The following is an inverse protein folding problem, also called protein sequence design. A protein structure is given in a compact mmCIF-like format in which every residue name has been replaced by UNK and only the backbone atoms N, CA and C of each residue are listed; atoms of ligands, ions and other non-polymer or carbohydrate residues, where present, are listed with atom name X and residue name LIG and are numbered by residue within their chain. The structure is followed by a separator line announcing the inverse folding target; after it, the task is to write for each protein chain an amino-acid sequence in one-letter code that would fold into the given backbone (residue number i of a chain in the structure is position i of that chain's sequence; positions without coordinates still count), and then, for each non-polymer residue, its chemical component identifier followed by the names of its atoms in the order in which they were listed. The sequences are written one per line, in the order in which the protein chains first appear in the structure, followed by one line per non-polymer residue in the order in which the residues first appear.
data_IF_117365789273
#
_entry.id   IF_117365789273
#
_cell.length_a   1.000
_cell.length_b   1.000
_cell.length_c   1.000
_cell.angle_alpha   90.00
_cell.angle_beta   90.00
_cell.angle_gamma   90.00
#
_symmetry.space_group_name_H-M   'P 1'
#
loop_
_entity.id
_entity.type
_entity.pdbx_description
1 polymer ?
#
# COMPACT_ATOMS: atom_id res chain seq x y z
N UNK A 1 -5.13 0.94 -12.33
CA UNK A 1 -4.24 0.04 -12.33
C UNK A 1 -3.39 -0.43 -13.66
N UNK A 2 -4.35 -1.71 -13.85
CA UNK A 2 -3.80 -2.37 -15.31
C UNK A 2 -3.45 -2.10 -16.62
N UNK A 3 -4.57 -0.60 -16.57
CA UNK A 3 -4.24 -0.03 -17.62
C UNK A 3 -2.88 1.35 -17.69
N UNK A 4 -2.24 1.04 -16.55
CA UNK A 4 -1.35 2.35 -16.02
C UNK A 4 0.34 1.25 -16.48
N UNK A 5 1.17 1.41 -16.86
CA UNK A 5 2.16 0.85 -16.50
C UNK A 5 3.34 1.31 -15.62
N UNK A 6 4.08 0.91 -15.09
CA UNK A 6 5.45 1.03 -14.89
C UNK A 6 6.57 1.67 -15.10
N UNK A 7 6.70 3.20 -15.03
CA UNK A 7 7.57 3.85 -16.10
C UNK A 7 9.07 4.09 -15.43
N UNK A 8 8.74 4.51 -13.70
CA UNK A 8 9.70 5.24 -12.76
C UNK A 8 9.80 4.28 -11.62
N UNK A 9 11.34 4.22 -11.32
CA UNK A 9 11.74 3.21 -10.34
C UNK A 9 12.73 4.16 -9.33
N UNK A 10 12.23 4.88 -8.30
CA UNK A 10 12.35 5.75 -7.58
C UNK A 10 12.11 5.09 -6.40
N UNK A 11 13.44 5.48 -5.41
CA UNK A 11 13.44 4.82 -4.28
C UNK A 11 11.59 5.35 -3.53
N UNK A 12 11.36 4.46 -2.85
CA UNK A 12 11.79 3.30 -2.25
C UNK A 12 12.03 1.85 -3.38
N UNK A 13 11.34 2.13 -4.09
CA UNK A 13 11.04 0.69 -5.20
C UNK A 13 12.16 0.80 -6.18
N UNK A 14 13.40 1.39 -5.72
CA UNK A 14 14.79 1.58 -6.84
C UNK A 14 15.78 2.52 -5.86
N UNK A 15 17.01 2.34 -6.35
CA UNK A 15 17.95 3.07 -5.85
C UNK A 15 18.13 4.27 -5.65
N UNK A 16 17.23 4.99 -6.92
CA UNK A 16 17.75 6.49 -7.55
C UNK A 16 16.66 7.09 -6.64
N UNK A 17 17.45 8.58 -6.40
CA UNK A 17 16.54 9.21 -5.65
C UNK A 17 15.44 10.33 -6.66
N UNK A 18 14.72 11.05 -5.94
CA UNK A 18 14.18 12.09 -6.87
C UNK A 18 14.99 12.97 -7.49
N UNK A 19 16.30 13.50 -7.58
CA UNK A 19 17.10 14.04 -8.30
C UNK A 19 17.47 13.63 -9.12
N UNK A 20 17.74 12.54 -9.40
CA UNK A 20 18.30 11.46 -10.31
C UNK A 20 16.68 10.95 -11.16
N UNK A 21 15.65 10.79 -10.72
CA UNK A 21 14.73 10.87 -11.48
C UNK A 21 14.52 12.18 -12.51
N UNK A 22 14.92 13.37 -11.37
CA UNK A 22 15.04 14.52 -12.64
C UNK A 22 15.15 14.68 -13.30
N UNK A 23 16.70 14.20 -12.92
CA UNK A 23 17.87 13.94 -14.32
C UNK A 23 17.67 13.12 -15.52
N UNK A 24 16.91 12.26 -15.00
CA UNK A 24 16.28 11.57 -16.20
C UNK A 24 15.58 11.42 -17.21
N UNK A 25 14.81 12.98 -16.67
CA UNK A 25 13.62 13.68 -17.75
C UNK A 25 12.32 14.22 -16.85
N UNK A 26 12.56 13.59 -15.24
CA UNK A 26 11.31 13.85 -14.45
C UNK A 26 9.93 13.65 -15.02
N UNK A 27 8.99 15.11 -14.31
CA UNK A 27 7.73 14.53 -14.50
C UNK A 27 6.96 15.29 -15.88
N UNK A 28 8.09 16.09 -16.28
CA UNK A 28 7.49 16.60 -18.17
C UNK A 28 7.75 15.69 -19.19
N UNK A 29 8.92 14.82 -18.41
CA UNK A 29 8.86 13.51 -19.69
C UNK A 29 7.59 12.37 -19.63
N UNK A 30 7.35 12.27 -17.89
CA UNK A 30 6.36 11.05 -17.78
C UNK A 30 5.39 11.47 -18.27
N UNK A 31 4.46 12.99 -17.79
CA UNK A 31 3.36 13.55 -18.21
C UNK A 31 3.53 13.66 -20.42
N UNK A 32 4.45 13.49 -20.63
CA UNK A 32 4.35 13.59 -22.29
C UNK A 32 4.28 12.19 -22.57
N UNK A 33 4.60 10.88 -22.06
CA UNK A 33 4.42 9.72 -22.28
C UNK A 33 3.31 9.13 -22.16
N UNK A 34 2.54 9.51 -20.95
CA UNK A 34 1.45 9.01 -20.71
C UNK A 34 0.04 9.83 -21.27
N UNK A 35 0.38 11.28 -21.98
CA UNK A 35 -0.34 11.90 -22.59
C UNK A 35 -0.63 11.74 -23.92
N UNK A 36 0.55 10.98 -24.68
CA UNK A 36 0.80 10.93 -26.02
C UNK A 36 0.20 9.34 -25.76
N UNK A 37 0.28 8.58 -24.83
CA UNK A 37 -0.18 7.25 -25.03
C UNK A 37 -1.53 6.85 -24.50
N UNK A 38 -2.41 8.25 -24.16
CA UNK A 38 -3.93 8.38 -24.13
C UNK A 38 -4.10 7.75 -22.51
N UNK A 39 -3.34 7.73 -21.75
CA UNK A 39 -3.15 7.55 -20.35
C UNK A 39 -3.61 8.65 -19.56
N UNK A 40 -3.34 9.58 -19.99
CA UNK A 40 -3.84 10.93 -18.92
C UNK A 40 -4.91 11.84 -19.88
N UNK A 41 -5.49 12.59 -19.42
CA UNK A 41 -6.73 13.30 -19.89
C UNK A 41 -6.13 14.49 -20.25
N UNK A 42 -5.73 14.95 -21.43
CA UNK A 42 -5.89 15.96 -21.65
C UNK A 42 -6.62 17.51 -21.12
N UNK A 43 -8.25 16.73 -21.51
CA UNK A 43 -9.21 18.08 -20.97
C UNK A 43 -9.28 18.23 -19.47
N UNK A 44 -8.79 18.67 -19.59
CA UNK A 44 -8.92 19.08 -18.02
C UNK A 44 -8.14 20.70 -17.59
N UNK A 45 -9.01 21.73 -16.47
CA UNK A 45 -8.50 22.76 -16.10
C UNK A 45 -7.42 22.40 -15.04
N UNK A 46 -6.48 23.23 -15.02
CA UNK A 46 -5.01 23.19 -14.28
C UNK A 46 -4.98 24.59 -13.34
N UNK A 47 -3.96 24.77 -12.71
CA UNK A 47 -3.82 26.14 -12.26
C UNK A 47 -2.72 27.12 -13.16
N UNK A 48 -2.52 26.14 -13.97
CA UNK A 48 -1.79 27.00 -15.07
C UNK A 48 -2.76 27.13 -16.36
N UNK A 49 -3.93 27.03 -16.51
CA UNK A 49 -4.85 26.75 -17.44
C UNK A 49 -5.38 25.53 -18.16
N UNK A 50 -5.67 25.31 -19.73
CA UNK A 50 -6.37 24.18 -19.56
C UNK A 50 -5.39 23.01 -20.36
N UNK A 51 -5.58 22.30 -20.08
CA UNK A 51 -5.06 21.06 -20.43
C UNK A 51 -3.78 20.33 -19.41
N UNK A 52 -3.23 19.41 -19.63
CA UNK A 52 -1.80 19.19 -18.84
C UNK A 52 -0.55 18.94 -19.65
N UNK A 53 -1.05 19.10 -21.38
CA UNK A 53 0.40 19.29 -22.30
C UNK A 53 1.43 20.13 -21.46
N UNK A 54 1.12 21.34 -20.75
CA UNK A 54 1.49 22.52 -20.54
C UNK A 54 2.57 21.93 -19.40
N UNK A 55 2.46 21.08 -18.79
CA UNK A 55 3.07 20.46 -17.83
C UNK A 55 4.51 19.84 -18.15
N UNK A 56 4.81 19.64 -19.58
CA UNK A 56 5.53 18.56 -20.35
C UNK A 56 6.54 19.57 -20.24
N UNK A 57 7.09 20.43 -19.64
CA UNK A 57 8.25 21.44 -19.73
C UNK A 57 9.00 21.76 -17.85
N UNK A 58 10.07 21.98 -18.44
CA UNK A 58 11.21 22.07 -17.33
C UNK A 58 11.00 23.85 -17.00
N UNK A 59 10.81 24.45 -16.13
CA UNK A 59 11.23 25.67 -15.52
C UNK A 59 12.84 25.67 -15.17
N UNK A 60 13.24 26.77 -15.80
CA UNK A 60 14.68 27.37 -15.31
C UNK A 60 15.14 28.84 -15.32
N UNK A 61 16.58 29.21 -14.83
CA UNK A 61 16.36 30.76 -14.38
C UNK A 61 17.61 31.06 -15.98
N UNK A 62 16.93 32.30 -16.55
CA UNK A 62 17.09 32.95 -17.45
C UNK A 62 18.19 34.07 -17.38
N UNK A 63 18.52 33.82 -18.85
CA UNK A 63 19.93 34.67 -18.63
C UNK A 63 20.16 35.96 -17.90
N UNK A 64 18.78 36.63 -18.14
CA UNK A 64 18.00 38.12 -17.41
C UNK A 64 17.41 37.54 -16.16
N UNK A 65 18.31 36.71 -15.64
CA UNK A 65 16.96 36.46 -14.03
C UNK A 65 15.64 36.09 -14.32
N UNK A 66 15.18 35.85 -15.50
CA UNK A 66 13.64 35.46 -15.47
C UNK A 66 13.06 34.03 -15.36
N UNK A 67 12.30 33.72 -15.56
CA UNK A 67 11.55 32.20 -15.68
C UNK A 67 11.29 32.05 -16.95
N UNK A 68 12.58 31.21 -17.53
CA UNK A 68 12.55 30.36 -18.91
C UNK A 68 11.93 28.94 -18.66
N UNK A 69 11.03 28.43 -19.94
CA UNK A 69 10.48 27.36 -19.57
C UNK A 69 10.76 26.55 -21.22
N UNK A 70 11.30 25.29 -20.83
CA UNK A 70 11.93 24.58 -22.15
C UNK A 70 11.26 23.64 -22.07
N UNK A 71 11.07 22.87 -23.65
CA UNK A 71 10.07 21.72 -23.53
C UNK A 71 10.92 20.51 -22.61
N UNK A 72 10.45 19.43 -21.81
CA UNK A 72 11.17 18.36 -21.28
C UNK A 72 11.95 17.43 -22.39
N UNK A 73 12.83 17.21 -21.73
CA UNK A 73 14.11 15.87 -22.83
C UNK A 73 12.69 15.00 -23.20
N UNK A 74 13.02 14.38 -25.24
CA UNK A 74 12.31 13.52 -25.73
C UNK A 74 12.91 12.35 -25.47
N UNK A 75 13.88 12.51 -24.81
CA UNK A 75 14.16 10.62 -24.35
C UNK A 75 14.99 10.48 -22.83
N UNK A 76 14.53 9.71 -22.48
CA UNK A 76 15.25 9.70 -20.77
C UNK A 76 16.54 9.64 -20.79
N UNK A 77 17.19 10.18 -19.72
CA UNK A 77 18.43 10.51 -19.42
C UNK A 77 18.98 8.81 -18.62
N UNK A 78 18.07 8.19 -18.22
CA UNK A 78 18.45 6.78 -17.48
C UNK A 78 17.02 6.19 -18.07
N UNK A 79 17.16 5.02 -18.71
CA UNK A 79 15.90 4.26 -18.49
C UNK A 79 15.94 3.25 -17.63
N UNK A 80 17.15 3.01 -17.24
CA UNK A 80 16.79 2.44 -15.52
C UNK A 80 15.79 2.32 -14.36
N UNK A 81 16.48 4.06 -14.54
CA UNK A 81 15.79 5.00 -13.86
C UNK A 81 14.09 5.23 -14.22
N UNK A 82 13.70 6.10 -15.05
CA UNK A 82 12.82 6.79 -16.41
C UNK A 82 12.37 5.69 -17.62
N UNK A 83 11.61 4.88 -17.90
CA UNK A 83 11.65 4.20 -18.49
C UNK A 83 10.66 4.93 -19.63
N UNK A 84 10.77 4.93 -21.36
CA UNK A 84 10.14 5.19 -22.30
C UNK A 84 8.62 4.50 -22.17
N UNK A 85 7.22 5.03 -22.79
CA UNK A 85 6.21 3.73 -22.26
C UNK A 85 6.25 2.58 -22.82
N UNK A 86 6.82 2.31 -24.10
CA UNK A 86 6.82 1.50 -24.74
C UNK A 86 7.86 0.09 -23.86
N UNK A 87 8.86 0.56 -23.39
CA UNK A 87 9.93 -0.25 -22.49
C UNK A 87 9.61 -0.25 -21.26
N UNK A 88 8.45 0.17 -20.78
CA UNK A 88 8.03 0.48 -19.25
C UNK A 88 8.14 -1.28 -18.11
N UNK A 89 8.74 -0.94 -17.45
CA UNK A 89 9.28 -1.69 -16.47
C UNK A 89 8.41 -3.07 -16.04
N UNK A 90 7.14 -3.20 -15.97
CA UNK A 90 5.88 -3.71 -15.87
C UNK A 90 4.99 -3.01 -16.73
N UNK A 91 3.85 -3.54 -17.07
CA UNK A 91 2.47 -3.32 -17.90
C UNK A 91 1.53 -2.74 -17.04
N UNK A 92 1.63 -3.32 -15.79
CA UNK A 92 0.62 -2.47 -14.67
C UNK A 92 1.17 -1.92 -13.43
N UNK A 93 0.74 -0.82 -12.70
CA UNK A 93 1.43 -0.30 -11.94
C UNK A 93 1.63 -1.07 -10.58
N UNK A 94 1.35 -2.33 -10.24
CA UNK A 94 1.43 -2.79 -9.22
C UNK A 94 0.39 -2.85 -7.98
N UNK A 95 -0.78 -2.52 -8.26
CA UNK A 95 -1.85 -1.82 -7.43
C UNK A 95 -2.78 -2.65 -7.41
N UNK A 96 -3.00 -3.49 -6.69
CA UNK A 96 -4.79 -4.51 -6.99
C UNK A 96 -5.70 -4.18 -5.85
N UNK A 97 -6.64 -4.25 -5.85
CA UNK A 97 -7.49 -4.42 -5.11
C UNK A 97 -7.85 -5.51 -4.76
N UNK A 98 -7.85 -5.91 -3.13
CA UNK A 98 -8.13 -7.57 -3.04
C UNK A 98 -9.67 -7.40 -2.41
N UNK A 99 -10.22 -8.23 -2.97
CA UNK A 99 -11.85 -8.30 -2.54
C UNK A 99 -12.16 -10.11 -2.29
N UNK A 100 -12.86 -10.12 -0.90
CA UNK A 100 -13.47 -11.49 -0.48
C UNK A 100 -14.49 -11.76 0.57
N UNK A 101 -14.48 -12.90 1.60
CA UNK A 101 -15.03 -13.17 2.59
C UNK A 101 -14.57 -12.23 3.87
N UNK A 102 -13.53 -11.60 3.51
CA UNK A 102 -12.35 -10.61 5.17
C UNK A 102 -12.77 -9.45 4.18
N UNK A 103 -13.71 -8.93 3.57
CA UNK A 103 -13.62 -7.48 2.72
C UNK A 103 -13.24 -6.61 1.79
N UNK A 104 -12.28 -5.81 1.92
CA UNK A 104 -11.64 -5.48 0.74
C UNK A 104 -10.55 -4.95 1.02
N UNK A 105 -9.31 -4.88 0.72
CA UNK A 105 -8.03 -4.74 0.69
C UNK A 105 -7.50 -3.74 -0.34
N UNK A 106 -6.08 -3.14 -0.05
CA UNK A 106 -4.98 -3.10 -1.38
C UNK A 106 -3.42 -3.62 -1.01
N UNK A 107 -3.11 -4.17 -2.08
CA UNK A 107 -1.97 -4.91 -2.20
C UNK A 107 -0.99 -4.06 -3.57
N UNK A 108 0.14 -3.76 -2.53
CA UNK A 108 1.51 -3.68 -3.71
C UNK A 108 2.23 -4.54 -4.35
N UNK A 109 2.18 -5.32 -5.49
CA UNK A 109 3.06 -6.32 -6.29
C UNK A 109 3.74 -5.99 -7.00
N UNK A 110 4.21 -4.79 -7.23
CA UNK A 110 5.40 -4.23 -7.84
C UNK A 110 6.84 -4.76 -8.16
N UNK A 111 6.56 -5.01 -6.55
CA UNK A 111 7.94 -5.57 -5.95
C UNK A 111 7.93 -6.92 -5.39
N UNK A 112 7.31 -7.48 -5.53
CA UNK A 112 6.43 -9.52 -5.18
C UNK A 112 6.63 -9.82 -6.71
N UNK A 113 7.61 -10.80 -6.01
CA UNK A 113 8.39 -12.33 -7.17
C UNK A 113 7.01 -12.82 -7.91
N UNK A 114 6.38 -13.41 -9.02
CA UNK A 114 5.55 -13.85 -9.43
C UNK A 114 5.20 -15.23 -8.70
N UNK A 115 5.87 -15.79 -8.16
CA UNK A 115 5.68 -17.25 -6.96
C UNK A 115 5.49 -16.96 -5.84
N UNK A 116 5.49 -15.56 -5.27
CA UNK A 116 4.87 -15.21 -3.58
C UNK A 116 3.58 -13.93 -3.71
N UNK A 117 2.81 -14.10 -4.98
CA UNK A 117 1.77 -13.90 -5.16
C UNK A 117 0.19 -14.37 -4.42
N UNK A 118 0.37 -15.49 -4.63
CA UNK A 118 -0.32 -16.15 -3.82
C UNK A 118 0.31 -17.00 -2.70
N UNK A 119 -0.07 -16.70 -1.72
CA UNK A 119 0.24 -17.26 -0.30
C UNK A 119 -1.19 -17.93 0.64
N UNK A 120 -1.21 -19.37 0.52
CA UNK A 120 -1.79 -20.05 1.12
C UNK A 120 -2.20 -20.74 2.41
N UNK A 121 -2.02 -20.47 4.06
CA UNK A 121 -1.21 -20.72 4.73
C UNK A 121 -2.00 -20.18 6.25
N UNK A 122 -1.90 -21.04 7.35
CA UNK A 122 -2.13 -20.62 8.48
C UNK A 122 -1.83 -19.36 9.51
N UNK A 123 -3.00 -18.39 9.63
CA UNK A 123 -2.99 -17.26 10.44
C UNK A 123 -2.26 -17.59 11.50
N UNK A 124 -1.36 -16.27 11.66
CA UNK A 124 -1.09 -16.04 13.02
C UNK A 124 -1.08 -14.57 13.48
N UNK A 125 -2.12 -14.61 14.35
CA UNK A 125 -2.97 -13.57 14.70
C UNK A 125 -1.94 -12.88 16.39
N UNK A 126 -2.11 -11.48 16.13
CA UNK A 126 -1.38 -10.55 16.76
C UNK A 126 -2.13 -9.23 16.89
N UNK A 127 -2.50 -8.55 18.33
CA UNK A 127 -3.25 -7.17 17.98
C UNK A 127 -2.20 -6.10 17.81
N UNK A 128 -1.13 -6.34 17.59
CA UNK A 128 -0.24 -4.90 17.47
C UNK A 128 1.16 -5.47 16.49
N UNK A 129 1.82 -4.89 16.00
CA UNK A 129 3.10 -4.99 15.83
C UNK A 129 4.35 -5.13 16.66
N UNK A 130 3.83 -5.19 17.77
CA UNK A 130 5.38 -5.62 18.62
C UNK A 130 5.05 -7.34 19.56
N UNK A 131 4.02 -7.50 19.04
CA UNK A 131 3.27 -9.05 19.52
C UNK A 131 4.18 -9.71 18.43
N UNK A 132 4.05 -9.11 17.14
CA UNK A 132 5.12 -10.36 15.71
C UNK A 132 6.67 -10.08 16.23
N UNK A 133 7.13 -9.07 16.63
CA UNK A 133 8.27 -8.84 16.91
C UNK A 133 9.21 -9.82 18.16
N UNK A 134 8.00 -9.77 18.86
CA UNK A 134 8.11 -10.59 20.16
C UNK A 134 8.57 -11.55 19.79
N UNK A 135 7.23 -12.32 19.24
CA UNK A 135 7.51 -14.27 18.80
C UNK A 135 8.39 -14.09 17.77
N UNK A 136 9.06 -12.86 17.33
CA UNK A 136 10.02 -13.42 16.23
C UNK A 136 11.15 -13.44 16.87
N UNK A 137 11.64 -12.62 18.00
CA UNK A 137 12.73 -12.84 18.87
C UNK A 137 12.60 -13.90 19.46
N UNK A 138 11.15 -14.34 19.73
CA UNK A 138 11.33 -16.00 20.40
C UNK A 138 11.39 -17.11 19.49
N UNK A 139 11.63 -17.24 18.65
CA UNK A 139 11.67 -17.86 17.41
C UNK A 139 10.94 -18.80 17.31
N UNK A 140 9.53 -18.50 17.66
CA UNK A 140 8.41 -19.41 17.48
C UNK A 140 7.36 -18.81 16.31
N UNK A 141 7.59 -18.20 14.99
CA UNK A 141 7.67 -17.90 13.88
C UNK A 141 8.20 -18.68 12.91
N UNK A 142 7.34 -19.92 12.94
CA UNK A 142 8.23 -21.21 12.00
C UNK A 142 6.85 -21.40 11.21
N UNK A 143 7.53 -22.02 10.33
CA UNK A 143 6.51 -22.56 8.83
C UNK A 143 5.92 -21.45 8.18
N UNK A 144 5.20 -21.79 6.96
CA UNK A 144 4.49 -20.93 6.49
C UNK A 144 3.50 -20.05 7.12
N UNK A 145 2.88 -18.87 6.87
CA UNK A 145 1.97 -19.04 7.71
C UNK A 145 1.97 -17.08 7.14
N UNK A 146 0.34 -16.74 6.90
CA UNK A 146 0.27 -15.11 7.23
C UNK A 146 -0.31 -14.67 8.48
N UNK A 147 0.25 -13.54 8.70
CA UNK A 147 0.59 -12.86 9.92
C UNK A 147 -0.49 -11.76 10.06
N UNK A 148 -1.66 -11.87 11.00
CA UNK A 148 -2.36 -11.29 10.90
C UNK A 148 -2.36 -10.15 11.98
N UNK A 149 -1.64 -8.71 11.78
CA UNK A 149 -2.24 -7.76 12.77
C UNK A 149 -3.74 -7.07 12.68
N UNK A 150 -4.48 -6.43 13.80
CA UNK A 150 -5.87 -6.43 13.84
C UNK A 150 -5.62 -5.55 14.62
N UNK A 151 -6.42 -4.31 15.06
CA UNK A 151 -6.68 -3.37 15.64
C UNK A 151 -5.48 -2.02 15.50
N UNK A 152 -5.25 -2.19 13.99
CA UNK A 152 -4.18 -0.99 13.43
C UNK A 152 -4.98 -0.06 12.61
N UNK A 153 -6.31 -0.01 12.46
CA UNK A 153 -7.39 0.77 11.41
C UNK A 153 -7.18 2.29 12.11
N UNK A 154 -8.31 3.10 11.38
CA UNK A 154 -8.48 4.31 11.31
C UNK A 154 -9.36 4.67 13.28
N UNK A 155 -10.19 3.76 12.94
CA UNK A 155 -10.65 4.16 14.76
C UNK A 155 -10.08 3.53 15.74
N UNK A 156 -9.46 2.38 15.37
CA UNK A 156 -8.51 1.37 16.68
C UNK A 156 -7.24 2.65 17.12
N UNK A 157 -6.44 3.38 16.23
CA UNK A 157 -5.37 3.96 16.93
C UNK A 157 -4.90 5.13 15.75
N UNK A 158 -5.79 5.42 14.85
CA UNK A 158 -5.51 6.64 14.14
C UNK A 158 -4.55 5.95 12.92
N UNK A 159 -4.36 4.63 12.07
CA UNK A 159 -3.82 3.91 11.33
C UNK A 159 -2.48 4.25 11.51
N UNK A 160 -1.30 4.08 12.48
CA UNK A 160 -0.54 4.18 12.27
C UNK A 160 0.57 3.57 11.11
N UNK A 161 1.34 3.46 11.03
CA UNK A 161 2.58 2.90 9.98
C UNK A 161 3.72 1.81 10.81
N UNK A 162 3.15 0.65 10.52
CA UNK A 162 3.40 -0.37 10.93
C UNK A 162 5.01 -1.08 10.47
N UNK A 163 5.98 0.16 10.25
CA UNK A 163 7.54 -0.05 9.94
C UNK A 163 8.23 -1.14 10.14
N UNK A 164 7.96 -1.75 11.75
CA UNK A 164 9.18 -2.71 12.08
C UNK A 164 8.34 -4.05 11.36
N UNK A 165 7.20 -4.61 11.24
CA UNK A 165 6.86 -5.80 10.84
C UNK A 165 8.03 -6.04 9.02
N UNK A 166 8.07 -5.27 8.30
CA UNK A 166 8.94 -5.33 6.90
C UNK A 166 10.07 -6.15 6.98
N UNK A 167 10.81 -5.66 8.03
CA UNK A 167 11.94 -6.32 8.19
C UNK A 167 12.00 -7.99 8.73
N UNK A 168 11.28 -8.14 9.88
CA UNK A 168 10.90 -9.58 10.26
C UNK A 168 10.21 -10.19 9.55
N UNK A 169 9.48 -9.88 8.41
CA UNK A 169 9.01 -10.64 7.39
C UNK A 169 9.78 -10.87 6.17
N UNK A 170 10.64 -9.67 5.75
CA UNK A 170 11.82 -10.31 5.04
C UNK A 170 12.76 -11.01 5.12
N UNK A 171 12.97 -10.59 6.51
CA UNK A 171 13.91 -11.96 6.76
C UNK A 171 13.47 -13.49 6.85
N UNK A 172 12.14 -13.69 7.24
CA UNK A 172 11.38 -14.91 7.18
C UNK A 172 11.42 -15.62 5.89
N UNK A 173 10.89 -14.57 5.28
CA UNK A 173 10.60 -14.99 3.46
C UNK A 173 12.08 -14.77 2.61
N UNK A 174 13.50 -14.87 3.34
CA UNK A 174 14.69 -15.01 2.93
C UNK A 174 15.41 -16.19 3.41
N UNK A 175 14.60 -16.75 4.47
CA UNK A 175 15.43 -18.02 4.98
C UNK A 175 14.19 -18.78 4.35
N UNK A 176 13.30 -18.83 3.40
CA UNK A 176 12.53 -19.81 2.47
C UNK A 176 11.05 -19.83 2.64
N UNK A 177 10.79 -19.16 4.04
CA UNK A 177 9.43 -19.46 4.45
C UNK A 177 8.32 -18.09 3.48
N UNK A 178 7.15 -19.41 3.46
CA UNK A 178 5.84 -18.53 2.41
C UNK A 178 5.03 -17.52 3.70
N UNK A 179 5.67 -16.50 3.56
CA UNK A 179 5.00 -15.37 4.66
C UNK A 179 4.50 -14.37 3.64
N UNK A 180 3.29 -13.82 4.27
CA UNK A 180 2.12 -12.90 3.82
C UNK A 180 1.71 -11.90 5.33
N UNK A 181 1.39 -10.36 4.55
CA UNK A 181 0.68 -9.95 5.94
C UNK A 181 -0.69 -9.36 5.27
N UNK A 182 -1.61 -9.24 6.39
CA UNK A 182 -3.13 -8.90 6.08
C UNK A 182 -3.23 -8.06 7.70
N UNK A 183 -3.59 -6.78 7.01
CA UNK A 183 -3.75 -5.74 8.32
C UNK A 183 -4.96 -4.83 8.32
N UNK A 184 -5.67 -4.91 8.95
CA UNK A 184 -6.86 -3.47 8.85
C UNK A 184 -6.07 -2.30 8.86
N UNK A 185 -4.34 -1.95 9.54
CA UNK A 185 -3.97 -1.10 9.21
C UNK A 185 -2.83 -0.82 7.80
N UNK A 186 -2.04 -0.50 8.15
CA UNK A 186 -1.00 0.45 6.63
C UNK A 186 0.24 0.55 7.73
N UNK A 187 0.91 -0.26 5.79
CA UNK A 187 2.90 -0.05 6.15
C UNK A 187 3.30 0.48 5.57
N UNK A 188 4.47 1.37 5.26
CA UNK A 188 5.31 2.58 4.71
C UNK A 188 5.19 3.04 3.56
N UNK A 189 4.14 2.66 2.68
CA UNK A 189 4.12 3.33 1.42
C UNK A 189 5.09 2.76 0.30
N UNK A 190 6.06 2.37 1.02
CA UNK A 190 6.63 1.26 -0.15
C UNK A 190 6.42 0.18 -0.56
N UNK A 191 6.55 -0.44 -1.46
CA UNK A 191 6.74 -2.06 -2.25
C UNK A 191 7.45 -2.78 -1.52
N UNK A 192 7.04 -3.01 -0.71
CA UNK A 192 7.83 -4.84 -0.43
C UNK A 192 7.62 -6.08 -1.08
N UNK A 193 9.10 -6.89 -0.64
CA UNK A 193 8.87 -8.06 -1.03
C UNK A 193 8.01 -9.12 -0.66
N UNK A 194 7.30 -9.07 0.16
CA UNK A 194 6.13 -10.26 1.01
C UNK A 194 5.18 -9.33 0.63
N UNK A 195 4.14 -9.88 0.12
CA UNK A 195 2.86 -9.78 -0.23
C UNK A 195 1.80 -9.46 0.96
N UNK A 196 1.48 -8.30 1.03
CA UNK A 196 0.78 -7.61 2.34
C UNK A 196 -0.48 -7.22 1.90
N UNK A 197 -1.68 -7.73 2.46
CA UNK A 197 -3.03 -7.01 2.36
C UNK A 197 -2.87 -6.08 3.00
N UNK A 198 -3.23 -4.41 3.20
CA UNK A 198 -3.30 -3.62 4.04
C UNK A 198 -4.90 -3.04 3.80
N UNK A 199 -5.03 -2.00 4.75
CA UNK A 199 -6.36 -1.52 4.64
C UNK A 199 -7.36 -2.02 4.90
N UNK A 200 -7.10 -3.50 5.26
CA UNK A 200 -8.68 -4.29 5.45
C UNK A 200 -9.60 -3.92 6.07
N UNK A 201 -10.95 -4.05 5.30
CA UNK A 201 -11.79 -3.13 5.59
C UNK A 201 -13.01 -4.03 5.58
N UNK A 202 -14.14 -4.17 7.10
CA UNK A 202 -14.10 -2.79 7.59
C UNK A 202 -13.42 -3.70 8.98
N UNK A 203 -12.49 -2.64 9.44
CA UNK A 203 -11.75 -2.91 10.34
C UNK A 203 -12.03 -3.61 11.91
N UNK A 204 -10.86 -3.92 12.30
CA UNK A 204 -11.36 -4.79 13.64
C UNK A 204 -12.29 -4.63 14.36
N UNK A 205 -11.99 -3.00 14.77
CA UNK A 205 -13.28 -2.07 16.03
C UNK A 205 -14.57 -2.31 15.69
N UNK A 206 -15.03 -2.12 14.47
CA UNK A 206 -15.94 -2.05 13.76
C UNK A 206 -16.85 -4.08 13.53
N UNK A 207 -15.87 -4.40 13.92
CA UNK A 207 -16.64 -6.36 14.10
C UNK A 207 -16.52 -6.45 13.07
N UNK A 208 -15.63 -6.05 11.78
CA UNK A 208 -14.66 -6.76 10.47
C UNK A 208 -14.50 -7.93 10.46
N UNK A 209 -14.29 -8.74 9.74
CA UNK A 209 -14.21 -9.95 9.83
C UNK A 209 -12.96 -10.27 9.80
N UNK A 210 -12.31 -9.82 9.47
CA UNK A 210 -10.71 -9.91 10.20
C UNK A 210 -10.45 -9.79 11.94
N UNK A 211 -11.58 -9.53 12.35
CA UNK A 211 -11.77 -9.41 14.16
C UNK A 211 -12.00 -10.94 14.36
N UNK A 212 -12.56 -11.77 13.76
CA UNK A 212 -13.22 -13.36 14.05
C UNK A 212 -11.95 -14.23 13.05
N UNK A 213 -10.88 -14.21 12.89
CA UNK A 213 -9.40 -14.79 12.17
C UNK A 213 -9.21 -14.93 13.53
N UNK A 214 -8.90 -16.86 14.26
CA UNK A 214 -8.51 -17.62 15.01
C UNK A 214 -7.16 -17.89 14.23
N UNK A 215 -6.42 -18.37 15.38
CA UNK A 215 -4.90 -18.84 15.25
C UNK A 215 -4.89 -20.11 14.28
N UNK A 216 -4.18 -20.42 13.16
CA UNK A 216 -4.59 -21.58 12.39
C UNK A 216 -5.21 -21.45 11.85
N UNK A 217 -6.15 -20.52 11.21
CA UNK A 217 -7.53 -20.59 10.29
C UNK A 217 -6.30 -20.57 8.80
N UNK A 218 -7.19 -21.24 7.77
CA UNK A 218 -5.85 -21.18 6.79
C UNK A 218 -6.48 -19.76 5.74
N UNK A 219 -6.04 -19.07 5.51
CA UNK A 219 -6.00 -17.56 4.49
C UNK A 219 -5.69 -17.71 3.48
N UNK A 220 -6.21 -17.31 2.34
CA UNK A 220 -5.76 -17.41 0.95
C UNK A 220 -5.90 -15.82 0.61
N UNK A 221 -4.37 -15.49 0.11
CA UNK A 221 -4.01 -14.16 -0.46
C UNK A 221 -3.60 -14.39 -1.52
N UNK A 222 -4.58 -13.61 -2.72
CA UNK A 222 -3.91 -14.41 -4.16
C UNK A 222 -4.31 -12.89 -4.94
N UNK A 223 -2.76 -12.42 -5.14
CA UNK A 223 -2.97 -10.85 -5.52
C UNK A 223 -3.20 -10.77 -6.89
N UNK A 224 -3.00 -12.15 -8.23
CA UNK A 224 -2.94 -12.66 -9.19
C UNK A 224 -4.40 -12.53 -9.34
N UNK A 225 -5.13 -13.23 -9.11
CA UNK A 225 -7.26 -13.26 -8.67
C UNK A 225 -7.52 -11.65 -7.99
N UNK A 226 -7.07 -11.33 -7.19
CA UNK A 226 -7.26 -10.37 -6.02
C UNK A 226 -8.35 -10.63 -5.28
N UNK A 227 -7.84 -11.42 -4.60
CA UNK A 227 -9.20 -12.08 -3.69
C UNK A 227 -8.07 -12.48 -2.23
N UNK A 228 -9.08 -12.10 -1.19
CA UNK A 228 -8.69 -12.45 -0.07
C UNK A 228 -9.45 -12.73 0.82
N UNK A 229 -9.03 -14.18 1.43
CA UNK A 229 -10.66 -15.18 1.68
C UNK A 229 -10.15 -16.09 2.98
N UNK A 230 -10.25 -16.21 4.19
CA UNK A 230 -10.50 -16.69 4.71
C UNK A 230 -11.33 -18.46 4.79
N UNK A 231 -10.66 -19.40 4.37
CA UNK A 231 -11.17 -20.89 4.36
C UNK A 231 -11.90 -21.56 5.48
N UNK A 232 -12.53 -20.96 6.26
CA UNK A 232 -13.34 -21.33 6.70
C UNK A 232 -15.07 -21.31 6.73
N UNK A 233 -15.45 -22.54 7.14
CA UNK A 233 -17.10 -22.40 6.41
C UNK A 233 -17.80 -21.25 6.97
N UNK A 234 -18.62 -21.06 5.83
CA UNK A 234 -19.30 -19.05 5.97
C UNK A 234 -20.18 -19.21 7.10
N UNK A 235 -20.87 -20.21 7.34
CA UNK A 235 -21.75 -20.30 8.94
C UNK A 235 -20.91 -20.41 10.12
N UNK A 236 -19.79 -21.22 10.24
CA UNK A 236 -19.30 -21.44 11.39
C UNK A 236 -18.73 -20.39 11.45
N UNK A 237 -18.16 -19.43 10.67
CA UNK A 237 -17.11 -18.20 10.51
C UNK A 237 -17.98 -16.92 10.89
N UNK A 238 -18.94 -17.02 10.67
CA UNK A 238 -20.41 -15.93 11.04
C UNK A 238 -20.86 -15.84 12.20
N UNK A 239 -20.82 -17.15 12.98
CA UNK A 239 -20.85 -17.66 14.34
C UNK A 239 -19.79 -16.82 15.51
N UNK A 240 -18.71 -16.82 14.88
CA UNK A 240 -17.33 -16.82 15.53
C UNK A 240 -17.56 -15.30 16.19
N UNK A 241 -17.51 -15.73 17.69
CA UNK A 241 -17.39 -14.05 18.37
C UNK A 241 -16.15 -13.20 17.67
N UNK A 242 -15.96 -11.67 17.46
CA UNK A 242 -15.00 -10.90 17.49
C UNK A 242 -13.97 -10.81 18.30
N UNK A 243 -12.81 -10.73 17.68
CA UNK A 243 -11.44 -10.59 19.16
C UNK A 243 -12.04 -9.12 20.21
N UNK A 244 -11.31 -9.14 21.26
CA UNK A 244 -12.07 -7.89 22.14
C UNK A 244 -10.30 -7.44 22.19
N UNK A 245 -9.84 -6.37 22.42
CA UNK A 245 -8.40 -5.87 22.65
C UNK A 245 -8.70 -4.38 23.13
N UNK A 246 -7.77 -4.25 24.76
CA UNK A 246 -7.65 -3.21 25.37
C UNK A 246 -7.18 -2.20 24.36
N UNK A 247 -7.51 -1.05 23.79
CA UNK A 247 -7.44 0.00 23.34
C UNK A 247 -7.15 1.24 24.10
N UNK A 248 -7.41 1.38 25.54
CA UNK A 248 -7.25 2.89 26.19
C UNK A 248 -5.70 3.15 26.20
N UNK A 249 -4.81 2.76 25.74
CA UNK A 249 -3.80 2.96 26.05
C UNK A 249 -3.38 3.77 24.28
N UNK A 250 -4.42 3.82 23.66
CA UNK A 250 -4.66 4.48 22.43
C UNK A 250 -5.39 5.70 22.87
N UNK A 251 -6.19 6.03 23.67
CA UNK A 251 -6.91 7.26 23.90
C UNK A 251 -6.14 7.96 24.06
N UNK A 252 -5.24 8.28 25.27
CA UNK A 252 -4.68 9.45 26.14
C UNK A 252 -3.22 9.25 25.74
N UNK A 253 -2.89 10.37 26.19
CA UNK A 253 -0.84 10.58 26.13
C UNK A 253 -0.67 11.05 24.84
N UNK A 254 0.29 11.93 25.48
CA UNK A 254 1.34 12.59 23.57
C UNK A 254 -0.12 13.45 23.14
N UNK A 255 -1.80 13.95 23.41
CA UNK A 255 -1.93 15.08 23.09
C UNK A 255 -2.95 13.98 21.99
N UNK A 256 -3.41 12.90 22.16
CA UNK A 256 -4.29 12.01 21.51
C UNK A 256 -5.64 11.98 21.84
N UNK A 257 -5.92 12.46 23.45
CA UNK A 257 -7.22 13.08 23.56
C UNK A 257 -7.60 14.37 22.70
N UNK A 258 -6.58 15.53 22.32
CA UNK A 258 -7.15 16.08 20.99
C UNK A 258 -8.00 16.00 19.98
N UNK A 259 -7.88 14.53 19.71
CA UNK A 259 -8.30 13.74 18.61
C UNK A 259 -9.11 12.72 18.85
N UNK A 260 -9.96 12.52 19.90
CA UNK A 260 -10.86 11.15 20.37
C UNK A 260 -12.26 11.20 19.26
N UNK A 261 -12.54 12.81 18.93
CA UNK A 261 -13.46 13.12 18.58
C UNK A 261 -13.54 12.42 16.74
N UNK A 262 -12.24 13.15 16.21
CA UNK A 262 -11.50 12.71 14.77
C UNK A 262 -11.52 10.99 14.70
N UNK A 263 -11.44 10.50 15.73
CA UNK A 263 -11.10 8.93 15.24
C UNK A 263 -11.75 8.30 15.95
N UNK A 264 -13.15 8.67 16.38
CA UNK A 264 -14.64 8.39 16.35
C UNK A 264 -15.65 8.68 14.92
N UNK A 265 -15.21 9.76 14.51
CA UNK A 265 -15.96 10.32 13.27
C UNK A 265 -15.12 9.48 12.29
N UNK A 266 -13.95 9.36 11.89
CA UNK A 266 -13.18 9.06 11.10
C UNK A 266 -13.81 7.80 10.53
N UNK A 267 -14.12 7.71 8.94
CA UNK A 267 -14.46 6.80 7.63
C UNK A 267 -13.90 5.32 7.56
N UNK A 268 -14.00 4.57 6.90
CA UNK A 268 -13.32 3.41 5.88
C UNK A 268 -12.41 4.02 5.86
N UNK A 269 -11.22 3.04 5.61
CA UNK A 269 -10.10 3.03 4.67
C UNK A 269 -10.45 2.96 3.50
N UNK A 270 -11.04 2.46 2.97
CA UNK A 270 -11.43 2.26 1.46
C UNK A 270 -12.65 3.48 1.28
N UNK A 271 -12.77 4.06 2.04
CA UNK A 271 -13.32 5.66 1.64
C UNK A 271 -12.52 6.89 1.92
N UNK A 272 -11.39 6.48 2.42
CA UNK A 272 -10.20 7.70 2.10
C UNK A 272 -10.14 7.85 3.26
N UNK A 273 -10.23 7.54 4.85
CA UNK A 273 -10.08 7.43 6.09
C UNK A 273 -10.62 8.99 6.53
N UNK A 274 -11.33 9.48 5.80
CA UNK A 274 -12.12 10.99 6.33
C UNK A 274 -13.05 11.44 7.30
N UNK A 275 -12.05 12.43 8.31
CA UNK A 275 -13.26 12.36 9.77
C UNK A 275 -13.92 13.65 9.08
N UNK A 276 -14.81 14.04 8.36
CA UNK A 276 -15.30 15.24 7.41
C UNK A 276 -16.35 14.51 6.90
N UNK A 277 -17.32 14.52 6.60
CA UNK A 277 -18.38 13.39 5.98
C UNK A 277 -17.86 12.92 4.54
N UNK A 278 -18.37 12.02 4.48
CA UNK A 278 -18.82 11.44 2.95
C UNK A 278 -19.84 13.27 2.32
N UNK A 279 -19.32 13.74 1.28
CA UNK A 279 -19.98 14.91 0.75
C UNK A 279 -20.76 13.78 -0.62
#
# INVERSE_FOLDING_TARGET
SEAVPLLARVYPNGLADVNHFHAAGGLGFLIRELLDEGILHEDVQTVWGEGLRPYAVEAKLGADGGVVREASPRTSGDEKVLAPFNKAFQATGGLKVLSGNLGHAVIKTSAVKPERRVIEAPARVFDSQQGLNDAFKAGTLTGDFIAVIRFQGPKANGMPELHKLTTVLGILQDRGQRVALVTDGRMSGASGKVPAAIHVTPEAVEEGPIARIHEGDIIRLDADAGTLEVLVPAGDFALRRTADADLIGNEFGFGRELFAGFRQLVGRADHGASAFGTA
#
